data_IF_088416408782
#
_entry.id   IF_088416408782
#
_cell.length_a   1.000
_cell.length_b   1.000
_cell.length_c   1.000
_cell.angle_alpha   90.00
_cell.angle_beta   90.00
_cell.angle_gamma   90.00
#
_symmetry.space_group_name_H-M   'P 1'
#
loop_
_entity.id
_entity.type
_entity.pdbx_description
1 polymer ?
#
# COMPACT_ATOMS: atom_id res chain seq x y z
N UNK A 1 -12.57 4.02 4.73
CA UNK A 1 -11.82 4.83 4.21
C UNK A 1 -12.76 6.41 3.36
N UNK A 2 -12.03 7.44 3.42
CA UNK A 2 -11.88 8.55 2.59
C UNK A 2 -12.04 8.56 1.18
N UNK A 3 -12.25 8.44 0.09
CA UNK A 3 -11.92 8.87 -1.56
C UNK A 3 -11.77 10.34 -1.97
N UNK A 4 -11.12 10.52 -3.11
CA UNK A 4 -10.89 11.16 -3.62
C UNK A 4 -10.61 10.76 -5.17
N UNK A 5 -11.08 12.27 -6.40
CA UNK A 5 -10.79 11.90 -7.77
C UNK A 5 -9.25 12.28 -7.73
N UNK A 6 -8.77 11.22 -8.18
CA UNK A 6 -7.20 11.56 -8.85
C UNK A 6 -6.96 12.41 -9.91
N UNK A 7 -6.72 13.40 -10.16
CA UNK A 7 -6.37 13.90 -11.39
C UNK A 7 -7.71 14.04 -12.01
N UNK A 8 -7.99 14.21 -13.66
CA UNK A 8 -8.93 14.75 -13.91
C UNK A 8 -9.47 13.24 -14.59
N UNK A 9 -9.25 12.09 -14.58
CA UNK A 9 -9.35 10.79 -15.43
C UNK A 9 -10.42 10.02 -14.68
N UNK A 10 -11.44 10.62 -13.33
CA UNK A 10 -12.17 9.75 -13.20
C UNK A 10 -12.29 8.54 -12.03
N UNK A 11 -10.71 8.74 -11.65
CA UNK A 11 -10.32 7.44 -11.09
C UNK A 11 -10.67 7.88 -9.58
N UNK A 12 -11.19 7.39 -8.62
CA UNK A 12 -11.60 7.07 -7.19
C UNK A 12 -10.54 6.35 -6.07
N UNK A 13 -9.70 6.96 -5.29
CA UNK A 13 -8.88 6.48 -4.93
C UNK A 13 -8.90 7.05 -3.45
N UNK A 14 -8.36 6.23 -2.32
CA UNK A 14 -8.17 6.42 -0.91
C UNK A 14 -7.65 8.01 -0.55
N UNK A 15 -7.94 8.85 0.17
CA UNK A 15 -6.99 9.98 0.53
C UNK A 15 -6.03 9.35 1.17
N UNK A 16 -5.53 8.24 1.66
CA UNK A 16 -4.37 7.51 2.35
C UNK A 16 -4.09 6.18 1.23
N UNK A 17 -2.59 6.22 1.43
CA UNK A 17 -2.26 5.13 0.39
C UNK A 17 -1.03 4.40 1.42
N UNK A 18 -0.80 3.19 1.08
CA UNK A 18 0.23 2.22 1.62
C UNK A 18 1.41 2.61 0.90
N UNK A 19 2.85 2.84 1.36
CA UNK A 19 3.97 3.18 1.20
C UNK A 19 4.29 1.36 1.06
N UNK A 20 5.11 0.96 0.55
CA UNK A 20 5.56 -0.54 0.01
C UNK A 20 6.71 -0.53 -0.41
N UNK A 21 7.76 0.63 -0.30
CA UNK A 21 9.15 0.52 -0.32
C UNK A 21 10.08 -0.47 0.68
N UNK A 22 9.46 -0.32 1.72
CA UNK A 22 10.21 -1.24 3.15
C UNK A 22 10.20 -2.96 2.52
N UNK A 23 9.28 -3.29 1.83
CA UNK A 23 8.93 -4.72 1.32
C UNK A 23 9.64 -5.01 0.47
N UNK A 24 10.82 -4.79 -0.01
CA UNK A 24 11.60 -5.24 -0.70
C UNK A 24 13.17 -5.27 -0.37
N UNK A 25 13.88 -6.38 -1.20
CA UNK A 25 15.16 -6.17 -0.42
C UNK A 25 16.34 -5.26 -0.95
N UNK A 26 15.57 -4.39 -1.99
CA UNK A 26 16.88 -3.49 -2.64
C UNK A 26 16.63 -1.54 -2.19
N UNK A 27 15.61 -1.61 -1.17
CA UNK A 27 15.38 -0.45 -0.12
C UNK A 27 15.92 -0.27 1.20
N UNK A 28 15.88 -1.50 2.05
CA UNK A 28 16.21 -2.01 3.08
C UNK A 28 17.00 -3.51 2.99
N UNK A 29 17.99 -3.24 3.92
CA UNK A 29 18.97 -4.24 4.23
C UNK A 29 17.84 -5.64 4.65
N UNK A 30 16.59 -5.73 5.26
CA UNK A 30 15.78 -6.57 6.09
C UNK A 30 14.40 -6.49 5.71
N UNK A 31 13.68 -6.58 4.37
CA UNK A 31 12.43 -6.50 4.45
C UNK A 31 11.34 -7.47 5.28
N UNK A 32 10.26 -7.62 5.71
CA UNK A 32 9.91 -8.39 6.88
C UNK A 32 9.40 -10.13 5.96
N UNK A 33 9.24 -10.64 6.37
CA UNK A 33 8.67 -12.28 5.59
C UNK A 33 7.38 -11.76 4.57
N UNK A 34 7.94 -12.87 3.68
CA UNK A 34 6.80 -12.41 2.94
C UNK A 34 5.46 -12.78 2.73
N UNK A 35 4.92 -13.91 3.93
CA UNK A 35 3.62 -14.01 4.19
C UNK A 35 3.15 -13.05 4.95
N UNK A 36 4.10 -12.06 6.40
CA UNK A 36 3.95 -10.98 6.74
C UNK A 36 3.65 -9.72 5.90
N UNK A 37 4.25 -9.28 4.37
CA UNK A 37 4.25 -8.48 4.26
C UNK A 37 2.85 -8.37 3.23
N UNK A 38 2.42 -9.45 2.51
CA UNK A 38 1.12 -10.07 1.98
C UNK A 38 -0.08 -9.60 2.82
N UNK A 39 -0.37 -10.37 4.11
CA UNK A 39 -1.14 -10.57 5.32
C UNK A 39 -1.38 -8.56 5.28
N UNK A 40 0.06 -7.55 5.68
CA UNK A 40 -0.06 -6.36 5.56
C UNK A 40 -1.25 -5.89 4.55
N UNK A 41 -0.44 -5.71 3.38
CA UNK A 41 -1.18 -5.62 2.16
C UNK A 41 -2.63 -5.57 2.15
N UNK A 42 -3.08 -7.02 2.40
CA UNK A 42 -4.54 -7.52 2.35
C UNK A 42 -5.30 -6.95 3.68
N UNK A 43 -4.62 -6.57 4.94
CA UNK A 43 -5.06 -5.86 5.63
C UNK A 43 -5.31 -4.10 5.35
N UNK A 44 -4.66 -3.74 4.50
CA UNK A 44 -4.77 -2.83 4.37
C UNK A 44 -6.02 -1.89 3.09
N UNK A 45 -6.66 -3.18 2.44
CA UNK A 45 -7.43 -3.24 1.56
C UNK A 45 -8.72 -3.27 2.44
N UNK A 46 -8.97 -3.77 3.63
CA UNK A 46 -9.63 -3.72 4.52
C UNK A 46 -10.13 -3.05 5.26
N UNK A 47 -8.95 -2.16 5.70
CA UNK A 47 -9.13 -0.58 6.32
C UNK A 47 -9.42 1.09 5.49
#
# INVERSE_FOLDING_TARGET
MQKRKLGESGLQVSAVGLGCMGMSKGYYSTPGDRQEMVALLRSAVDR
#
